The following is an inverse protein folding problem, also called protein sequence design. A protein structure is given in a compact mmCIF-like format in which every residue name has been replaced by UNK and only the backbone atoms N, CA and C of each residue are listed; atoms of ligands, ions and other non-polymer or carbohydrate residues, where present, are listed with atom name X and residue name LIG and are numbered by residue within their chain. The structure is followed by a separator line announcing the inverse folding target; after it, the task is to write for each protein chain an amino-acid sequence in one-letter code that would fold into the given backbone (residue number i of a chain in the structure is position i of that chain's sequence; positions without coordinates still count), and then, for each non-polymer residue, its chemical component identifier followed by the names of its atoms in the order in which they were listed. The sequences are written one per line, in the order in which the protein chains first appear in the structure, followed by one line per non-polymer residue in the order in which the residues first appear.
data_IF_079276872473
#
_entry.id   IF_079276872473
#
_cell.length_a   1.000
_cell.length_b   1.000
_cell.length_c   1.000
_cell.angle_alpha   90.00
_cell.angle_beta   90.00
_cell.angle_gamma   90.00
#
_symmetry.space_group_name_H-M   'P 1'
#
loop_
_entity.id
_entity.type
_entity.pdbx_description
1 polymer ?
#
# COMPACT_ATOMS: atom_id res chain seq x y z
N UNK A 1 -9.03 2.22 -3.92
CA UNK A 1 -8.81 0.92 -3.29
C UNK A 1 -8.47 1.11 -1.54
N UNK A 2 -9.20 0.45 -1.02
CA UNK A 2 -9.69 0.79 0.35
C UNK A 2 -9.16 -1.00 1.09
N UNK A 3 -8.58 -0.86 2.92
CA UNK A 3 -8.62 -1.88 3.45
C UNK A 3 -8.20 -1.38 4.85
N UNK A 4 -8.58 -2.28 5.57
CA UNK A 4 -7.70 -2.80 6.89
C UNK A 4 -6.52 -3.38 7.61
N UNK A 5 -5.54 -2.82 8.25
CA UNK A 5 -4.65 -3.36 8.82
C UNK A 5 -5.14 -4.19 9.92
N UNK A 6 -4.14 -5.09 10.26
CA UNK A 6 -4.67 -6.28 11.63
C UNK A 6 -4.52 -5.12 13.14
N UNK A 7 -3.20 -4.17 12.65
CA UNK A 7 -2.72 -3.40 13.87
C UNK A 7 -2.51 -2.18 12.78
N UNK A 8 -2.27 -1.12 13.87
CA UNK A 8 -1.96 0.42 13.65
C UNK A 8 -0.18 0.34 13.20
N UNK A 9 0.19 1.09 12.50
CA UNK A 9 1.33 1.47 11.78
C UNK A 9 2.28 1.73 13.25
N UNK A 10 3.42 1.45 13.76
CA UNK A 10 4.92 2.18 14.37
C UNK A 10 5.74 3.34 13.74
N UNK A 11 5.97 4.24 14.27
CA UNK A 11 6.55 5.10 14.07
C UNK A 11 7.67 4.60 12.91
N UNK A 12 8.16 4.80 12.18
CA UNK A 12 8.87 4.77 11.20
C UNK A 12 8.51 3.87 10.18
N UNK A 13 6.89 3.19 10.13
CA UNK A 13 6.36 2.33 8.93
C UNK A 13 5.56 3.27 8.27
N UNK A 14 5.44 2.21 6.73
CA UNK A 14 4.57 2.94 6.06
C UNK A 14 3.81 1.58 5.52
N UNK A 15 2.70 1.81 5.09
CA UNK A 15 2.15 0.99 4.11
C UNK A 15 2.31 1.47 2.55
N UNK A 16 2.98 0.21 1.81
CA UNK A 16 3.14 0.72 0.13
C UNK A 16 2.43 -0.25 -0.17
N UNK A 17 1.90 -0.10 -1.44
CA UNK A 17 1.03 -0.11 -2.62
C UNK A 17 1.50 -0.66 -3.78
N UNK A 18 1.44 -1.30 -4.94
CA UNK A 18 1.76 -1.71 -5.44
C UNK A 18 0.63 -1.96 -6.66
N UNK A 19 0.13 -2.18 -7.75
CA UNK A 19 -0.98 -1.84 -8.45
C UNK A 19 -0.14 -2.76 -9.84
N UNK A 20 1.29 -3.02 -9.87
CA UNK A 20 1.79 -3.38 -11.37
C UNK A 20 2.83 -4.82 -10.82
N UNK A 21 2.27 -5.42 -10.07
CA UNK A 21 2.97 -6.37 -9.99
C UNK A 21 4.28 -6.25 -8.95
N UNK A 22 4.22 -5.22 -8.27
CA UNK A 22 5.55 -5.10 -7.77
C UNK A 22 6.85 -4.27 -8.13
N UNK A 23 6.34 -3.83 -9.53
CA UNK A 23 7.49 -3.68 -10.08
C UNK A 23 7.77 -1.84 -9.44
N UNK A 24 6.82 -1.25 -9.19
CA UNK A 24 6.75 0.41 -8.45
C UNK A 24 5.70 0.08 -7.18
N UNK A 25 6.24 0.96 -6.27
CA UNK A 25 5.88 0.87 -4.72
C UNK A 25 5.78 2.40 -4.48
N UNK A 26 4.02 2.46 -3.94
CA UNK A 26 4.02 3.95 -3.33
C UNK A 26 3.23 3.53 -2.05
N UNK A 27 3.10 4.93 -1.27
CA UNK A 27 2.76 5.04 -0.13
C UNK A 27 0.98 5.06 -0.12
N UNK A 28 0.47 4.55 0.61
CA UNK A 28 -0.90 4.02 1.10
C UNK A 28 -1.21 5.56 2.42
N UNK A 29 -2.28 6.39 1.73
CA UNK A 29 -2.69 6.91 2.98
C UNK A 29 -3.17 6.13 3.73
N UNK A 30 -2.66 6.59 5.37
CA UNK A 30 -3.10 5.23 6.56
C UNK A 30 -3.65 6.07 7.44
N UNK A 31 -4.98 5.56 8.09
CA UNK A 31 -5.38 6.59 9.22
C UNK A 31 -5.92 5.56 10.38
N UNK A 32 -5.31 5.62 11.72
CA UNK A 32 -5.00 4.44 12.48
C UNK A 32 -4.51 3.17 11.53
N UNK A 33 -6.18 2.20 11.46
CA UNK A 33 -5.96 1.15 10.68
C UNK A 33 -6.82 0.64 9.56
N UNK A 34 -7.20 2.09 9.11
CA UNK A 34 -7.70 2.25 8.14
C UNK A 34 -7.21 2.57 6.97
N UNK A 35 -7.04 2.23 5.59
CA UNK A 35 -5.86 2.94 4.22
C UNK A 35 -6.72 2.79 3.48
N UNK A 36 -6.08 4.02 2.35
CA UNK A 36 -6.60 4.13 1.22
C UNK A 36 -5.46 4.50 0.21
N UNK A 37 -5.44 3.64 -0.88
CA UNK A 37 -4.78 4.40 -2.59
C UNK A 37 -5.76 4.25 -3.35
N UNK A 38 -5.39 5.51 -4.41
CA UNK A 38 -5.37 5.81 -5.56
C UNK A 38 -4.65 4.96 -6.94
N UNK A 39 -5.01 4.15 -7.07
CA UNK A 39 -4.77 3.22 -8.64
C UNK A 39 -4.74 4.52 -9.71
N UNK A 40 -3.50 5.10 -10.54
CA UNK A 40 -2.86 6.12 -11.23
C UNK A 40 -2.50 5.23 -12.64
N UNK A 41 -2.92 3.79 -12.33
CA UNK A 41 -1.85 3.40 -13.97
C UNK A 41 -3.58 2.37 -14.53
N UNK A 42 -2.90 2.70 -15.80
CA UNK A 42 -4.55 1.67 -16.58
C UNK A 42 -4.09 0.23 -16.86
N UNK A 43 -5.00 -0.60 -17.03
CA UNK A 43 -4.81 -2.33 -17.12
C UNK A 43 -5.52 -2.37 -18.18
N UNK A 44 -4.62 -3.19 -18.77
CA UNK A 44 -5.20 -3.94 -20.47
C UNK A 44 -5.89 -5.23 -19.83
N UNK A 45 -5.31 -5.89 -18.52
CA UNK A 45 -5.32 -7.27 -18.31
C UNK A 45 -5.61 -7.32 -16.78
N UNK A 46 -6.38 -8.59 -16.50
CA UNK A 46 -6.27 -8.36 -15.01
C UNK A 46 -5.07 -8.53 -14.16
N UNK A 47 -4.91 -7.84 -13.30
CA UNK A 47 -3.65 -7.28 -12.32
C UNK A 47 -3.94 -7.63 -10.63
N UNK A 48 -3.05 -7.82 -10.41
CA UNK A 48 -3.14 -7.84 -8.60
C UNK A 48 -2.98 -6.66 -7.82
N UNK A 49 -3.79 -6.29 -6.77
CA UNK A 49 -3.10 -5.51 -5.80
C UNK A 49 -2.05 -6.03 -4.87
N UNK A 50 -0.94 -5.35 -4.62
CA UNK A 50 0.42 -6.29 -3.56
C UNK A 50 -0.17 -5.12 -2.50
N UNK A 51 0.30 -5.65 -1.11
CA UNK A 51 1.20 -4.17 0.06
C UNK A 51 2.05 -4.66 0.85
N UNK A 52 2.61 -4.14 1.41
CA UNK A 52 3.98 -4.31 1.87
C UNK A 52 4.01 -3.13 3.44
N UNK A 53 4.29 -3.67 4.25
CA UNK A 53 4.51 -2.66 5.67
C UNK A 53 6.08 -2.56 5.08
N UNK A 54 6.63 -1.39 4.94
CA UNK A 54 8.03 -1.30 5.04
C UNK A 54 8.44 -0.38 6.50
N UNK A 55 10.05 -0.78 7.32
CA UNK A 55 10.66 0.45 7.99
C UNK A 55 10.95 1.29 7.34
N UNK A 56 11.59 2.14 7.76
CA UNK A 56 12.02 3.52 7.59
C UNK A 56 13.62 3.50 8.68
N UNK A 57 13.53 2.68 9.75
CA UNK A 57 14.51 2.94 10.25
C UNK A 57 14.93 1.44 10.30
N UNK A 58 16.36 1.53 9.97
CA UNK A 58 17.78 0.25 9.46
C UNK A 58 18.02 0.23 10.66
#
# INVERSE_FOLDING_TARGET
MHGTLSAELVPGQTLQVSTDGGVTWFNALVEGTQWAAQDLNEHAVNWTIQTRVMDSVW
#
